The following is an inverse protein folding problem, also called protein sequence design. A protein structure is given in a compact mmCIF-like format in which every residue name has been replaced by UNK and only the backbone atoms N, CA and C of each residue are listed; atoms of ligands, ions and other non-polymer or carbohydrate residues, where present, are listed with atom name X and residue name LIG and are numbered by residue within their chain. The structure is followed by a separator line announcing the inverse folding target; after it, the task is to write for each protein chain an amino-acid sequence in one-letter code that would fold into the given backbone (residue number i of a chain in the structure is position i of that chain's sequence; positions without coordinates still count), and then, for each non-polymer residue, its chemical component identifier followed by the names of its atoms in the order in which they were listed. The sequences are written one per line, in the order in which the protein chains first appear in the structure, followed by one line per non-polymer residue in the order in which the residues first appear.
data_IF_666867765020
#
_entry.id   IF_666867765020
#
_cell.length_a   1.000
_cell.length_b   1.000
_cell.length_c   1.000
_cell.angle_alpha   90.00
_cell.angle_beta   90.00
_cell.angle_gamma   90.00
#
_symmetry.space_group_name_H-M   'P 1'
#
loop_
_entity.id
_entity.type
_entity.pdbx_description
1 polymer ?
#
# COMPACT_ATOMS: atom_id res chain seq x y z
N UNK A 1 -66.11 -4.44 7.04
CA UNK A 1 -64.98 -3.32 7.17
C UNK A 1 -63.67 -3.57 7.73
N UNK A 2 -62.79 -4.48 6.87
CA UNK A 2 -61.69 -4.79 7.56
C UNK A 2 -60.21 -3.77 7.14
N UNK A 3 -60.26 -3.42 8.28
CA UNK A 3 -58.96 -2.35 8.04
C UNK A 3 -57.65 -3.47 8.73
N UNK A 4 -56.55 -3.50 7.68
CA UNK A 4 -55.80 -4.21 7.70
C UNK A 4 -54.32 -3.21 8.22
N UNK A 5 -54.14 -3.25 9.26
CA UNK A 5 -52.68 -2.75 10.09
C UNK A 5 -51.39 -3.38 9.41
N UNK A 6 -50.82 -2.70 8.24
CA UNK A 6 -49.79 -3.20 8.01
C UNK A 6 -48.67 -3.10 9.31
N UNK A 7 -47.87 -4.17 9.53
CA UNK A 7 -46.54 -3.43 10.31
C UNK A 7 -45.79 -3.79 9.24
N UNK A 8 -44.92 -2.49 9.21
CA UNK A 8 -43.39 -2.40 8.33
C UNK A 8 -42.14 -2.98 9.19
N UNK A 9 -41.78 -3.73 8.95
CA UNK A 9 -40.54 -4.22 9.78
C UNK A 9 -39.33 -3.70 9.02
N UNK A 10 -39.22 -2.66 10.33
CA UNK A 10 -37.47 -1.87 9.52
C UNK A 10 -36.28 -2.73 10.11
N UNK A 11 -36.06 -3.45 9.11
CA UNK A 11 -34.72 -4.12 8.85
C UNK A 11 -33.50 -3.21 9.07
N UNK A 12 -33.36 -3.23 10.27
CA UNK A 12 -32.03 -2.29 11.10
C UNK A 12 -30.99 -3.47 10.29
N UNK A 13 -29.96 -2.74 9.66
CA UNK A 13 -28.78 -3.69 9.11
C UNK A 13 -27.79 -3.23 10.16
N UNK A 14 -27.60 -4.29 10.57
CA UNK A 14 -26.46 -3.86 11.69
C UNK A 14 -25.00 -4.03 10.51
N UNK A 15 -24.25 -3.38 10.69
CA UNK A 15 -22.96 -3.15 9.32
C UNK A 15 -21.88 -3.89 10.24
N UNK A 16 -21.91 -4.85 9.23
CA UNK A 16 -21.08 -6.35 8.89
C UNK A 16 -19.68 -5.70 9.51
N UNK A 17 -19.17 -5.90 10.58
CA UNK A 17 -18.02 -5.21 10.82
C UNK A 17 -16.76 -6.57 10.12
N UNK A 18 -16.71 -5.49 9.22
CA UNK A 18 -15.22 -6.43 8.45
C UNK A 18 -14.43 -6.49 9.08
N UNK A 19 -13.92 -7.23 9.05
CA UNK A 19 -12.66 -7.52 10.10
C UNK A 19 -11.47 -6.66 9.52
N UNK A 20 -10.58 -5.65 9.67
CA UNK A 20 -9.31 -4.55 8.62
C UNK A 20 -8.48 -6.26 8.76
N UNK A 21 -8.09 -5.62 7.49
CA UNK A 21 -6.75 -6.71 7.47
C UNK A 21 -5.34 -6.80 7.47
N UNK A 22 -5.20 -5.51 8.19
CA UNK A 22 -4.55 -4.67 8.32
C UNK A 22 -3.53 -5.36 9.85
N UNK A 23 -2.23 -5.62 9.97
CA UNK A 23 -1.31 -6.68 10.78
C UNK A 23 0.21 -5.31 10.83
N UNK A 24 0.24 -5.00 12.40
CA UNK A 24 1.27 -4.52 12.63
C UNK A 24 1.77 -4.46 14.04
N UNK A 25 3.24 -3.64 14.53
CA UNK A 25 3.28 -3.83 15.99
C UNK A 25 2.86 -2.02 16.36
N UNK A 26 3.27 -1.57 15.15
CA UNK A 26 3.39 -0.21 15.62
C UNK A 26 3.00 1.01 14.42
N UNK A 27 2.04 1.96 14.24
CA UNK A 27 2.02 2.87 13.56
C UNK A 27 2.30 4.20 13.62
N UNK A 28 2.72 5.20 12.82
CA UNK A 28 3.22 6.32 13.20
C UNK A 28 4.62 6.71 12.37
N UNK A 29 5.44 7.53 12.85
CA UNK A 29 6.80 7.72 11.87
C UNK A 29 7.89 6.91 12.17
N UNK A 30 8.70 6.67 10.56
CA UNK A 30 9.08 5.08 10.39
C UNK A 30 10.41 6.51 9.69
N UNK A 31 11.38 6.86 9.95
CA UNK A 31 12.55 8.21 9.86
C UNK A 31 13.41 7.05 9.02
N UNK A 32 13.30 5.86 9.00
CA UNK A 32 14.59 4.93 8.09
C UNK A 32 14.18 4.73 6.46
N UNK A 33 12.79 4.83 6.37
CA UNK A 33 12.21 4.85 5.20
C UNK A 33 12.23 5.76 4.32
N UNK A 34 13.12 5.13 2.76
CA UNK A 34 12.78 6.52 1.75
C UNK A 34 12.21 6.12 1.09
N UNK A 35 11.82 4.37 1.02
CA UNK A 35 11.15 3.85 0.03
C UNK A 35 11.68 3.93 -1.71
N UNK A 36 12.69 4.03 -1.64
CA UNK A 36 13.92 3.92 -2.80
C UNK A 36 14.04 5.06 -3.62
N UNK A 37 13.42 6.21 -3.10
CA UNK A 37 13.06 7.46 -3.50
C UNK A 37 13.39 8.56 -2.37
N UNK A 38 13.43 10.18 -2.87
CA UNK A 38 13.06 11.22 -1.91
C UNK A 38 12.05 12.13 -2.16
N UNK A 39 11.54 12.30 -0.85
CA UNK A 39 10.29 13.28 -0.56
C UNK A 39 9.21 12.74 -0.41
N UNK A 40 9.35 11.19 -0.47
CA UNK A 40 8.18 10.40 -0.15
C UNK A 40 8.20 10.18 1.64
N UNK A 41 6.65 10.38 1.32
CA UNK A 41 6.30 10.87 3.61
C UNK A 41 6.72 9.35 3.66
N UNK A 42 6.75 9.37 5.57
CA UNK A 42 7.35 8.12 6.37
C UNK A 42 6.96 8.64 7.61
N UNK A 43 5.50 9.22 7.73
CA UNK A 43 5.12 9.69 8.97
C UNK A 43 4.07 9.14 9.86
N UNK A 44 3.18 8.11 8.58
CA UNK A 44 2.07 7.81 8.48
C UNK A 44 2.24 5.97 8.04
N UNK A 45 3.02 5.07 9.08
CA UNK A 45 3.62 4.29 8.59
C UNK A 45 3.19 2.27 9.57
N UNK A 46 2.75 1.76 8.93
CA UNK A 46 2.78 0.54 9.71
C UNK A 46 3.71 -0.51 9.66
N UNK A 47 4.31 -1.04 10.59
CA UNK A 47 5.96 -1.53 11.03
C UNK A 47 5.43 -2.73 12.16
N UNK A 48 6.20 -3.85 11.64
CA UNK A 48 6.34 -4.78 13.04
C UNK A 48 8.33 -5.32 13.06
N UNK A 49 8.39 -6.01 13.98
CA UNK A 49 10.06 -5.56 14.54
C UNK A 49 9.75 -6.99 15.18
N UNK A 50 10.41 -7.78 14.88
CA UNK A 50 10.92 -9.34 15.67
C UNK A 50 12.70 -9.36 15.64
N UNK A 51 13.03 -9.88 16.78
CA UNK A 51 14.15 -10.94 17.08
C UNK A 51 14.62 -12.01 16.81
N UNK A 52 14.98 -12.54 15.87
CA UNK A 52 15.01 -13.82 15.85
C UNK A 52 16.72 -14.40 15.79
N UNK A 53 16.70 -15.98 16.16
CA UNK A 53 18.08 -16.48 16.67
C UNK A 53 19.09 -15.74 17.35
N UNK A 54 18.41 -15.40 18.68
CA UNK A 54 19.22 -14.48 19.57
C UNK A 54 19.13 -13.23 19.08
N UNK A 55 19.68 -12.58 18.48
CA UNK A 55 20.24 -11.02 18.08
C UNK A 55 19.75 -11.00 16.49
N UNK A 56 18.98 -11.18 15.64
CA UNK A 56 18.95 -11.08 14.16
C UNK A 56 17.56 -10.22 14.44
N UNK A 57 17.60 -9.27 14.50
CA UNK A 57 16.75 -7.98 14.32
C UNK A 57 15.84 -8.33 12.74
N UNK A 58 14.72 -8.52 12.07
CA UNK A 58 14.15 -7.92 11.24
C UNK A 58 13.33 -6.77 10.94
N UNK A 59 13.22 -6.08 10.58
CA UNK A 59 11.70 -5.22 10.66
C UNK A 59 11.27 -4.80 9.32
N UNK A 60 9.72 -4.75 8.96
CA UNK A 60 9.25 -4.96 8.17
C UNK A 60 8.03 -3.40 7.80
N UNK A 61 8.10 -2.65 6.88
CA UNK A 61 6.95 -1.94 7.30
C UNK A 61 6.77 -1.58 5.63
N UNK A 62 5.03 -0.53 5.57
CA UNK A 62 4.06 -0.61 4.57
C UNK A 62 3.55 0.76 4.88
N UNK A 63 3.55 1.18 3.83
CA UNK A 63 2.61 2.67 3.36
C UNK A 63 2.20 2.72 2.40
N UNK A 64 1.05 3.90 2.00
CA UNK A 64 0.56 4.38 0.84
C UNK A 64 0.82 5.52 1.03
N UNK A 65 1.48 6.63 -0.05
CA UNK A 65 1.69 7.58 -0.07
C UNK A 65 1.31 8.38 -1.55
N UNK A 66 0.59 9.23 -2.02
CA UNK A 66 0.63 10.46 -2.96
C UNK A 66 1.75 10.07 -4.07
N UNK A 67 1.42 9.50 -4.93
CA UNK A 67 2.18 9.59 -6.36
C UNK A 67 2.73 10.63 -6.96
N UNK A 68 3.98 10.81 -6.83
CA UNK A 68 4.42 12.68 -6.80
C UNK A 68 3.80 13.45 -5.76
N UNK A 69 3.48 14.83 -6.86
CA UNK A 69 2.49 15.96 -6.52
C UNK A 69 1.06 16.08 -6.89
N UNK A 70 0.62 14.32 -6.75
CA UNK A 70 -0.85 14.44 -6.64
C UNK A 70 -1.39 14.78 -4.79
N UNK A 71 -2.96 14.52 -4.96
CA UNK A 71 -3.19 14.80 -3.23
C UNK A 71 -2.98 13.73 -1.99
N UNK A 72 -2.66 14.41 -1.50
CA UNK A 72 -2.15 13.75 -0.37
C UNK A 72 -2.80 12.35 -0.02
N UNK A 73 -2.21 11.44 -0.22
CA UNK A 73 -2.63 9.86 0.48
C UNK A 73 -3.03 10.21 2.11
N UNK A 74 -4.35 9.85 2.82
CA UNK A 74 -4.56 10.18 4.27
C UNK A 74 -5.04 9.05 5.08
N UNK A 75 -4.82 8.74 5.83
CA UNK A 75 -5.03 7.75 6.88
C UNK A 75 -5.60 8.06 8.47
N UNK A 76 -6.48 6.74 9.05
CA UNK A 76 -7.06 6.36 9.89
C UNK A 76 -6.29 6.86 11.31
N UNK A 77 -4.79 6.83 10.95
CA UNK A 77 -4.24 6.24 12.51
C UNK A 77 -3.90 4.65 12.95
N UNK A 78 -4.26 4.16 11.47
CA UNK A 78 -4.36 2.70 11.62
C UNK A 78 -4.29 1.72 10.80
N UNK A 79 -2.69 1.95 9.78
CA UNK A 79 -2.57 1.53 8.48
C UNK A 79 -3.70 0.93 7.69
N UNK A 80 -4.78 1.94 7.56
CA UNK A 80 -5.98 1.93 6.66
C UNK A 80 -6.07 3.50 6.13
N UNK A 81 -5.61 3.53 4.59
CA UNK A 81 -5.07 4.22 4.10
C UNK A 81 -6.74 5.38 3.35
N UNK A 82 -6.35 6.47 2.67
CA UNK A 82 -7.74 6.65 1.66
C UNK A 82 -6.87 7.34 0.72
N UNK A 83 -7.10 6.97 -1.02
CA UNK A 83 -6.67 7.60 -1.65
C UNK A 83 -7.77 7.96 -2.26
N UNK A 84 -7.77 9.05 -3.56
CA UNK A 84 -8.34 9.70 -4.87
C UNK A 84 -7.79 8.23 -6.59
N UNK A 85 -9.15 8.65 -6.55
CA UNK A 85 -9.71 7.80 -7.86
C UNK A 85 -8.58 8.38 -8.95
N UNK A 86 -7.96 7.72 -10.24
CA UNK A 86 -7.54 8.29 -11.17
C UNK A 86 -6.16 8.01 -11.80
N UNK A 87 -5.66 8.67 -12.81
CA UNK A 87 -4.33 8.13 -13.23
C UNK A 87 -3.80 9.73 -13.28
N UNK A 88 -2.24 9.60 -12.96
CA UNK A 88 -1.16 10.36 -13.20
C UNK A 88 -0.28 10.61 -14.17
N UNK A 89 0.01 11.27 -15.22
CA UNK A 89 1.45 11.20 -16.37
C UNK A 89 2.40 12.16 -15.75
N UNK A 90 2.64 11.72 -14.45
CA UNK A 90 4.06 13.15 -13.76
C UNK A 90 3.34 14.77 -14.40
N UNK A 91 4.20 15.13 -13.63
CA UNK A 91 4.15 16.99 -13.81
C UNK A 91 6.00 17.31 -14.20
N UNK A 92 6.24 18.68 -14.02
CA UNK A 92 7.42 18.93 -14.09
C UNK A 92 8.58 17.95 -13.49
N UNK A 93 9.92 17.43 -14.34
CA UNK A 93 10.45 16.66 -13.35
C UNK A 93 10.08 15.43 -12.70
N UNK A 94 8.92 14.55 -13.20
CA UNK A 94 8.23 13.94 -12.78
C UNK A 94 8.20 12.71 -14.25
N UNK A 95 8.11 10.99 -13.39
CA UNK A 95 7.91 10.30 -14.73
C UNK A 95 6.23 10.60 -15.59
N UNK A 96 6.59 10.63 -16.66
CA UNK A 96 5.52 10.84 -17.40
C UNK A 96 4.91 9.19 -17.82
N UNK A 97 5.94 8.30 -17.25
CA UNK A 97 4.50 7.01 -17.42
C UNK A 97 3.65 7.26 -16.47
N UNK A 98 2.32 6.82 -17.39
CA UNK A 98 1.19 6.79 -16.51
C UNK A 98 1.07 5.80 -15.04
N UNK A 99 0.76 6.19 -14.14
CA UNK A 99 0.45 5.35 -13.05
C UNK A 99 -0.77 6.07 -12.24
N UNK A 100 -1.28 5.39 -11.03
CA UNK A 100 -2.46 5.25 -10.39
C UNK A 100 -1.55 7.06 -9.58
N UNK A 101 -2.70 7.99 -9.16
CA UNK A 101 -2.42 8.90 -8.30
C UNK A 101 -2.06 8.81 -7.37
N UNK A 102 -1.44 6.99 -6.55
CA UNK A 102 -0.84 7.23 -5.29
C UNK A 102 -0.23 5.76 -5.39
N UNK A 103 0.69 5.37 -4.71
CA UNK A 103 2.17 4.21 -4.52
C UNK A 103 1.56 3.69 -3.16
N UNK A 104 1.62 2.38 -2.94
CA UNK A 104 2.15 1.13 -1.95
C UNK A 104 3.64 1.39 -1.81
N UNK A 105 4.02 1.68 -0.42
CA UNK A 105 5.94 1.22 -0.04
C UNK A 105 5.79 0.17 0.27
N UNK A 106 7.26 -0.57 0.08
CA UNK A 106 7.40 -1.65 1.20
C UNK A 106 9.08 -1.08 1.90
N UNK A 107 9.28 -1.74 2.73
CA UNK A 107 10.67 -1.76 3.38
C UNK A 107 10.82 -2.97 4.33
N UNK A 108 11.92 -3.45 4.08
CA UNK A 108 12.10 -4.60 4.90
C UNK A 108 13.61 -4.60 5.08
N UNK A 109 14.46 -4.79 6.45
CA UNK A 109 15.92 -4.87 6.46
C UNK A 109 16.00 -5.50 7.51
N UNK A 110 17.39 -5.99 7.63
CA UNK A 110 17.76 -7.41 8.80
C UNK A 110 19.29 -6.74 8.87
N UNK A 111 19.56 -6.90 10.49
CA UNK A 111 20.59 -6.55 11.17
C UNK A 111 20.88 -7.65 12.41
N UNK A 112 21.99 -7.89 12.24
CA UNK A 112 22.91 -8.77 13.41
C UNK A 112 23.85 -8.46 14.03
N UNK A 113 24.28 -7.56 15.54
CA UNK A 113 25.43 -7.18 15.98
C UNK A 113 26.54 -8.16 15.95
N UNK A 114 26.12 -8.87 16.21
CA UNK A 114 27.39 -10.32 16.83
C UNK A 114 27.42 -11.08 15.09
N UNK A 115 26.72 -11.14 14.04
CA UNK A 115 26.81 -11.60 12.38
C UNK A 115 26.64 -10.64 11.91
N UNK A 116 27.77 -10.18 10.47
CA UNK A 116 28.16 -9.31 9.71
C UNK A 116 27.54 -9.55 7.98
N UNK A 117 27.07 -11.08 8.20
CA UNK A 117 26.96 -12.06 7.00
C UNK A 117 25.52 -12.11 7.08
N UNK A 118 24.60 -11.39 7.85
CA UNK A 118 23.37 -11.83 7.87
C UNK A 118 22.76 -10.80 6.50
N UNK A 119 21.96 -11.36 5.94
CA UNK A 119 21.43 -11.11 4.38
C UNK A 119 19.79 -11.62 4.57
N UNK A 120 19.31 -10.52 4.27
CA UNK A 120 17.51 -10.65 3.42
C UNK A 120 17.27 -11.79 3.04
N UNK A 121 18.34 -12.50 1.79
CA UNK A 121 18.19 -14.00 1.49
C UNK A 121 18.18 -15.83 2.22
N UNK A 122 18.63 -15.13 3.29
CA UNK A 122 18.60 -15.87 4.38
C UNK A 122 17.01 -16.59 4.82
N UNK A 123 16.49 -15.64 4.29
CA UNK A 123 14.69 -15.96 4.69
C UNK A 123 13.81 -15.75 3.40
N UNK A 124 12.41 -16.22 3.09
CA UNK A 124 11.97 -16.10 2.51
C UNK A 124 10.60 -15.41 2.45
N UNK A 125 11.12 -13.39 1.84
CA UNK A 125 10.04 -12.88 1.91
C UNK A 125 9.46 -12.55 0.26
N UNK A 126 7.71 -12.52 0.97
CA UNK A 126 6.92 -12.38 -0.12
C UNK A 126 5.83 -11.23 0.17
N UNK A 127 6.15 -10.52 -0.96
CA UNK A 127 4.88 -9.32 -0.86
C UNK A 127 3.44 -9.64 -1.42
N UNK A 128 2.82 -9.48 -1.19
CA UNK A 128 1.30 -9.43 -1.81
C UNK A 128 0.43 -7.84 -1.75
N UNK A 129 0.00 -8.41 -3.00
CA UNK A 129 -0.63 -7.12 -3.75
C UNK A 129 -2.24 -7.39 -4.37
N UNK A 130 -3.05 -6.39 -4.03
CA UNK A 130 -4.25 -5.93 -4.89
C UNK A 130 -4.42 -5.81 -6.03
N UNK A 131 -4.92 -6.06 -6.86
CA UNK A 131 -5.67 -5.40 -7.92
C UNK A 131 -6.88 -4.92 -8.21
N UNK A 132 -8.03 -5.86 -7.30
CA UNK A 132 -9.46 -6.05 -7.01
C UNK A 132 -9.72 -4.85 -5.81
N UNK A 133 -10.86 -4.12 -6.28
CA UNK A 133 -11.27 -3.22 -5.50
C UNK A 133 -12.23 -3.47 -4.39
N UNK A 134 -12.54 -5.06 -4.52
CA UNK A 134 -14.09 -5.52 -3.54
C UNK A 134 -13.57 -5.85 -2.22
N UNK A 135 -12.04 -5.63 -2.40
CA UNK A 135 -11.83 -6.18 -0.58
C UNK A 135 -11.80 -7.41 0.28
N UNK A 136 -11.78 -7.28 1.42
CA UNK A 136 -11.23 -8.29 1.95
C UNK A 136 -13.00 -9.02 1.99
N UNK A 137 -13.22 -10.79 1.77
CA UNK A 137 -13.99 -11.42 2.16
C UNK A 137 -13.72 -12.16 3.98
N UNK A 138 -12.79 -11.66 4.44
CA UNK A 138 -11.79 -12.16 5.42
C UNK A 138 -10.86 -11.45 5.63
N UNK A 139 -10.28 -11.22 7.32
CA UNK A 139 -8.95 -10.80 7.22
C UNK A 139 -8.06 -12.00 7.33
N UNK A 140 -6.57 -11.58 6.67
CA UNK A 140 -5.53 -11.73 6.76
C UNK A 140 -5.30 -13.04 5.52
N UNK A 141 -6.34 -13.27 4.68
CA UNK A 141 -6.64 -14.36 3.37
C UNK A 141 -5.64 -13.54 2.29
N UNK A 142 -4.55 -13.94 1.75
CA UNK A 142 -3.48 -13.58 0.42
C UNK A 142 -4.09 -14.54 -0.32
N UNK A 143 -5.03 -15.21 -0.47
CA UNK A 143 -5.86 -15.86 -1.23
C UNK A 143 -6.26 -15.34 -2.65
N UNK A 144 -6.08 -15.26 -3.49
CA UNK A 144 -6.34 -14.19 -5.01
C UNK A 144 -5.50 -12.81 -4.82
N UNK A 145 -4.50 -12.43 -4.25
CA UNK A 145 -3.60 -11.59 -4.26
C UNK A 145 -2.56 -12.14 -5.16
N UNK A 146 -1.61 -11.19 -5.87
CA UNK A 146 -0.38 -10.93 -6.51
C UNK A 146 0.35 -11.34 -5.24
N UNK A 147 1.46 -11.26 -6.06
CA UNK A 147 2.66 -12.27 -5.12
C UNK A 147 4.19 -11.89 -6.18
N UNK A 148 4.84 -10.88 -5.04
CA UNK A 148 6.68 -10.37 -5.57
C UNK A 148 7.16 -11.49 -4.41
N UNK A 149 7.91 -12.39 -5.32
CA UNK A 149 8.98 -13.45 -4.13
C UNK A 149 10.13 -12.49 -4.76
N UNK A 150 10.19 -11.52 -2.83
CA UNK A 150 11.36 -10.53 -2.78
C UNK A 150 12.66 -11.09 -2.45
N UNK A 151 12.29 -12.47 -2.09
CA UNK A 151 13.63 -13.41 -2.01
C UNK A 151 14.64 -13.70 -3.34
N UNK A 152 13.53 -14.32 -4.02
CA UNK A 152 14.23 -14.68 -5.32
C UNK A 152 14.47 -13.71 -6.40
N UNK A 153 14.21 -12.35 -6.27
CA UNK A 153 14.26 -11.03 -6.90
C UNK A 153 15.74 -10.63 -6.22
N UNK A 154 15.98 -10.52 -5.23
CA UNK A 154 17.40 -10.25 -3.84
C UNK A 154 18.50 -11.23 -4.58
N UNK A 155 17.84 -12.56 -4.81
CA UNK A 155 18.94 -13.46 -5.16
C UNK A 155 19.67 -13.57 -6.70
N UNK A 156 18.66 -13.00 -7.21
CA UNK A 156 18.73 -12.37 -8.83
C UNK A 156 19.58 -11.06 -8.86
N UNK A 157 19.58 -10.30 -8.13
CA UNK A 157 20.28 -8.86 -8.08
C UNK A 157 21.49 -8.50 -7.00
N UNK A 158 20.73 -8.72 -6.21
CA UNK A 158 21.72 -8.33 -5.03
C UNK A 158 21.66 -9.08 -3.56
N UNK A 159 22.10 -10.43 -3.76
CA UNK A 159 21.85 -11.73 -3.09
C UNK A 159 22.18 -11.37 -1.40
N UNK A 160 23.25 -10.61 -1.29
CA UNK A 160 23.85 -9.99 0.19
C UNK A 160 23.10 -8.57 0.72
N UNK A 161 22.02 -8.35 0.29
CA UNK A 161 20.64 -7.29 0.65
C UNK A 161 20.80 -7.71 2.04
N UNK A 162 21.36 -6.34 3.01
CA UNK A 162 20.50 -6.53 4.49
C UNK A 162 19.78 -5.52 4.50
N UNK A 163 19.03 -4.82 3.45
CA UNK A 163 17.83 -3.57 3.05
C UNK A 163 17.74 -3.31 1.54
N UNK A 164 15.84 -3.62 1.78
CA UNK A 164 15.07 -3.53 0.44
C UNK A 164 13.94 -2.67 0.66
N UNK A 165 14.09 -1.63 -0.27
CA UNK A 165 12.81 -0.93 -0.08
C UNK A 165 12.30 -0.15 -1.77
N UNK A 166 11.16 -0.01 -1.53
CA UNK A 166 11.34 0.75 -3.01
C UNK A 166 9.25 1.24 -3.01
N UNK A 167 8.77 2.01 -3.94
CA UNK A 167 7.34 2.42 -3.86
C UNK A 167 7.09 1.58 -5.43
N UNK A 168 6.15 1.70 -5.02
CA UNK A 168 5.28 0.56 -6.17
C UNK A 168 3.89 1.08 -6.85
N UNK A 169 3.52 1.24 -7.82
CA UNK A 169 2.35 1.07 -8.36
C UNK A 169 1.49 0.65 -9.01
N UNK A 170 0.30 0.29 -8.30
CA UNK A 170 -0.48 -0.69 -9.07
C UNK A 170 -1.15 -1.36 -10.83
N UNK A 171 -0.33 0.41 -11.34
CA UNK A 171 -0.15 0.17 -12.64
C UNK A 171 0.80 -0.16 -13.46
N UNK A 172 2.14 -0.75 -12.69
CA UNK A 172 3.57 -0.75 -13.33
C UNK A 172 2.92 -2.55 -13.90
N UNK A 173 3.24 -2.61 -15.08
CA UNK A 173 2.56 -3.79 -16.16
C UNK A 173 2.80 -5.01 -15.39
N UNK A 174 3.77 -5.03 -15.08
CA UNK A 174 4.59 -6.49 -14.75
C UNK A 174 3.71 -7.11 -13.67
N UNK A 175 3.00 -5.88 -12.63
CA UNK A 175 2.21 -6.77 -11.63
C UNK A 175 0.95 -7.32 -12.38
N UNK A 176 0.26 -6.73 -13.27
CA UNK A 176 -0.55 -7.48 -13.73
C UNK A 176 -0.47 -9.16 -15.13
N UNK A 177 0.92 -8.55 -15.69
CA UNK A 177 1.60 -9.80 -16.24
C UNK A 177 1.90 -10.89 -15.58
N UNK A 178 2.66 -10.46 -14.77
CA UNK A 178 3.74 -11.13 -13.98
C UNK A 178 5.10 -11.03 -14.71
N UNK A 179 6.02 -12.01 -13.99
CA UNK A 179 7.55 -12.01 -14.16
C UNK A 179 8.17 -13.26 -14.07
N UNK A 180 8.15 -14.63 -14.51
CA UNK A 180 8.46 -16.09 -14.33
C UNK A 180 9.28 -15.84 -13.61
N UNK A 181 9.25 -16.74 -11.90
CA UNK A 181 9.88 -16.96 -10.88
C UNK A 181 10.19 -15.84 -9.95
N UNK A 182 9.42 -14.23 -10.04
CA UNK A 182 9.83 -13.35 -9.13
C UNK A 182 8.19 -12.45 -8.69
N UNK A 183 7.38 -12.50 -9.67
CA UNK A 183 6.18 -12.36 -9.68
C UNK A 183 5.26 -12.78 -10.64
N UNK A 184 3.78 -12.92 -9.33
CA UNK A 184 2.94 -13.60 -9.80
C UNK A 184 1.81 -13.30 -9.58
N UNK A 185 1.07 -13.10 -10.98
CA UNK A 185 0.14 -11.91 -11.36
C UNK A 185 -1.29 -12.67 -10.73
N UNK A 186 -2.24 -11.46 -9.78
CA UNK A 186 -3.63 -12.02 -9.43
C UNK A 186 -4.39 -12.12 -10.89
N UNK A 187 -5.78 -12.45 -10.98
CA UNK A 187 -6.42 -12.25 -12.01
C UNK A 187 -6.92 -11.10 -11.66
N UNK A 188 -6.93 -10.21 -13.20
CA UNK A 188 -7.59 -9.36 -13.36
C UNK A 188 -6.59 -7.80 -13.45
N UNK A 189 -7.21 -6.92 -14.06
CA UNK A 189 -5.91 -5.97 -13.99
C UNK A 189 -6.64 -4.82 -13.11
N UNK A 190 -5.67 -4.03 -12.74
CA UNK A 190 -5.89 -2.82 -11.45
C UNK A 190 -6.51 -1.42 -12.58
N UNK A 191 -7.83 -1.11 -12.06
CA UNK A 191 -8.26 0.16 -12.77
C UNK A 191 -8.04 0.97 -11.53
N UNK A 192 -7.42 2.45 -12.32
CA UNK A 192 -7.56 3.37 -11.04
C UNK A 192 -8.51 4.19 -11.01
N UNK A 193 -9.84 4.17 -11.71
CA UNK A 193 -10.77 4.61 -11.63
C UNK A 193 -12.00 3.88 -10.53
N UNK A 194 -11.81 2.91 -10.15
CA UNK A 194 -12.53 1.79 -9.26
C UNK A 194 -12.31 2.51 -8.13
N UNK A 195 -13.53 2.29 -7.45
CA UNK A 195 -13.63 2.78 -5.61
C UNK A 195 -13.73 1.37 -5.11
N UNK A 196 -12.74 1.48 -4.29
CA UNK A 196 -13.09 -0.10 -3.69
C UNK A 196 -11.81 0.14 -1.86
N UNK A 197 -11.57 -1.26 -1.87
CA UNK A 197 -10.19 -1.09 -0.92
C UNK A 197 -9.39 -2.22 -1.15
N UNK A 198 -8.34 -1.92 -1.62
CA UNK A 198 -6.99 -2.27 -1.96
C UNK A 198 -6.51 -3.26 -1.01
N UNK A 199 -5.43 -4.11 -0.86
CA UNK A 199 -5.05 -5.14 0.09
C UNK A 199 -3.26 -5.25 0.03
N UNK A 200 -2.23 -5.15 0.89
CA UNK A 200 -0.86 -5.17 0.62
C UNK A 200 -0.29 -5.28 1.81
N UNK A 201 0.16 -7.12 2.12
CA UNK A 201 0.79 -7.26 2.98
C UNK A 201 2.15 -8.05 2.23
N UNK A 202 3.15 -7.88 3.78
CA UNK A 202 4.52 -8.44 3.34
C UNK A 202 4.62 -9.53 4.33
N UNK A 203 5.14 -10.84 4.36
CA UNK A 203 5.33 -11.75 4.90
C UNK A 203 6.97 -11.61 4.91
N UNK A 204 7.57 -12.74 6.23
CA UNK A 204 8.61 -13.18 6.04
C UNK A 204 8.46 -14.49 6.81
N UNK A 205 9.69 -15.74 6.51
CA UNK A 205 9.22 -16.76 6.69
C UNK A 205 10.60 -17.73 6.70
N UNK A 206 11.01 -18.05 7.73
CA UNK A 206 11.80 -19.76 7.77
C UNK A 206 11.92 -21.14 7.71
N UNK A 207 11.85 -21.59 6.09
CA UNK A 207 11.28 -22.88 6.02
C UNK A 207 9.72 -23.33 6.15
N UNK A 208 9.07 -23.51 6.97
CA UNK A 208 7.88 -23.36 7.46
C UNK A 208 7.17 -22.86 8.59
N UNK A 209 8.03 -21.96 8.78
CA UNK A 209 7.92 -21.30 10.19
C UNK A 209 7.41 -19.67 9.89
N UNK A 210 6.11 -18.84 9.94
CA UNK A 210 6.62 -17.56 9.94
C UNK A 210 6.85 -16.97 11.20
N UNK A 211 7.47 -15.83 10.35
CA UNK A 211 8.40 -14.88 11.51
C UNK A 211 8.12 -13.65 11.85
N UNK A 212 7.34 -13.07 10.49
CA UNK A 212 7.16 -11.68 10.99
C UNK A 212 6.13 -11.73 9.40
N UNK A 213 5.07 -10.53 9.79
CA UNK A 213 4.20 -9.93 8.80
C UNK A 213 3.94 -8.30 9.39
N UNK A 214 3.51 -7.54 8.15
CA UNK A 214 2.65 -6.30 8.43
C UNK A 214 1.65 -6.44 6.90
N UNK A 215 0.86 -5.69 7.20
CA UNK A 215 -0.42 -5.84 6.34
C UNK A 215 -1.25 -4.93 6.89
N UNK A 216 -1.52 -3.37 5.43
CA UNK A 216 -1.95 -2.45 4.79
C UNK A 216 -3.36 -2.47 4.28
N UNK A 217 -4.15 -1.71 4.51
CA UNK A 217 -5.57 -1.09 3.21
C UNK A 217 -5.37 0.40 2.53
N UNK A 218 -5.94 0.16 1.34
CA UNK A 218 -6.14 1.58 0.88
C UNK A 218 -7.37 1.35 0.21
N UNK A 219 -8.47 1.83 0.84
CA UNK A 219 -9.80 2.75 0.66
C UNK A 219 -9.40 3.43 -0.92
N UNK A 220 -9.85 3.68 -2.01
CA UNK A 220 -9.84 4.52 -3.50
C UNK A 220 -11.04 4.97 -3.18
N UNK A 221 -11.18 6.09 -3.01
CA UNK A 221 -12.57 6.94 -2.52
C UNK A 221 -12.30 8.02 -4.18
N UNK A 222 -13.79 8.31 -4.36
CA UNK A 222 -13.94 9.50 -5.26
C UNK A 222 -13.31 11.23 -4.37
N UNK A 223 -12.49 11.56 -5.07
CA UNK A 223 -11.92 13.05 -5.09
C UNK A 223 -12.98 14.11 -5.10
N UNK A 224 -13.43 14.51 -4.03
CA UNK A 224 -14.72 15.35 -4.25
C UNK A 224 -14.72 16.68 -5.02
N UNK A 225 -15.35 16.68 -6.04
CA UNK A 225 -15.39 17.59 -6.76
C UNK A 225 -15.29 18.91 -6.61
N UNK A 226 -15.38 19.69 -5.64
CA UNK A 226 -15.39 20.81 -4.72
C UNK A 226 -13.77 20.67 -4.57
N UNK A 227 -12.93 19.75 -4.03
CA UNK A 227 -11.53 19.98 -4.04
C UNK A 227 -10.63 20.69 -5.44
N UNK A 228 -11.14 20.03 -6.43
CA UNK A 228 -10.44 20.81 -7.49
C UNK A 228 -11.16 22.18 -7.86
N UNK A 229 -12.27 22.55 -7.96
CA UNK A 229 -12.69 23.69 -7.28
C UNK A 229 -12.17 24.62 -6.75
N UNK A 230 -11.88 24.34 -5.78
CA UNK A 230 -11.15 25.46 -4.92
C UNK A 230 -9.83 25.58 -5.07
N UNK A 231 -9.05 24.30 -5.60
CA UNK A 231 -7.77 24.14 -5.83
C UNK A 231 -7.75 25.20 -7.03
N UNK A 232 -8.30 25.01 -8.13
CA UNK A 232 -8.39 26.24 -9.45
C UNK A 232 -9.00 27.23 -9.50
N UNK A 233 -9.99 27.43 -8.33
CA UNK A 233 -10.40 29.38 -8.05
C UNK A 233 -9.22 29.89 -7.72
N UNK A 234 -8.69 29.17 -6.48
CA UNK A 234 -7.34 29.81 -5.99
C UNK A 234 -6.31 30.13 -7.23
N UNK A 235 -6.07 28.98 -7.58
CA UNK A 235 -4.92 29.77 -9.25
C UNK A 235 -5.48 30.62 -9.65
N UNK A 236 -7.01 30.63 -10.36
CA UNK A 236 -7.47 31.40 -10.81
C UNK A 236 -7.28 32.77 -10.47
N UNK A 237 -7.67 32.94 -9.04
CA UNK A 237 -7.16 34.50 -8.54
C UNK A 237 -6.24 34.91 -8.02
N UNK A 238 -5.15 34.29 -8.15
CA UNK A 238 -3.74 34.55 -8.05
C UNK A 238 -3.34 34.78 -9.26
N UNK A 239 -3.66 34.05 -10.52
CA UNK A 239 -3.62 34.52 -11.75
C UNK A 239 -3.46 35.80 -12.41
N UNK A 240 -5.03 36.07 -11.69
CA UNK A 240 -5.65 37.36 -11.72
C UNK A 240 -5.12 38.67 -11.37
N UNK A 241 -4.44 38.15 -10.23
CA UNK A 241 -3.52 39.29 -9.00
C UNK A 241 -2.60 39.96 -9.78
N UNK A 242 -1.68 38.69 -10.49
CA UNK A 242 -0.60 39.34 -10.77
C UNK A 242 -0.55 39.74 -12.33
N UNK A 243 -1.76 39.44 -13.00
CA UNK A 243 -2.46 40.51 -14.49
C UNK A 243 -2.57 41.74 -14.72
N UNK A 244 -2.80 42.53 -12.93
CA UNK A 244 -3.49 43.75 -12.52
C UNK A 244 -2.23 44.61 -11.85
N UNK A 245 -0.88 43.97 -11.48
CA UNK A 245 0.32 44.56 -10.91
C UNK A 245 0.60 44.84 -12.00
#
# INVERSE_FOLDING_TARGET
MNIRTSFVILSCLTPLTSQAFTVYDSFGSFADATWGGSGIPNDAVAASKTIVDGDTTIRVAMAATERFSNPPVSDNGAAIYQAGTGSNFGGNNESSSEGALWNWNYFIDISNPNDPNVKLTDYQIDLYYDLDPAGPTACCNVAGLGRIDVTAVLNANDPNATLSEDSQNNMFGYLATGVPGFVYAPSGTFDPDAVGNYQFAMTVSSGTFGIESVAMEVNVVPVPAAAWLFGSALMGLTALRRKRS
#
